data_IF_204167870189
#
_entry.id   IF_204167870189
#
_cell.length_a   1.000
_cell.length_b   1.000
_cell.length_c   1.000
_cell.angle_alpha   90.00
_cell.angle_beta   90.00
_cell.angle_gamma   90.00
#
_symmetry.space_group_name_H-M   'P 1'
#
loop_
_entity.id
_entity.type
_entity.pdbx_description
1 polymer ?
#
# COMPACT_ATOMS: atom_id res chain seq x y z
N UNK A 1 -16.99 3.15 -30.10
CA UNK A 1 -17.26 4.47 -30.74
C UNK A 1 -17.60 4.76 -29.40
N UNK A 2 -17.58 5.63 -28.44
CA UNK A 2 -18.25 6.12 -26.95
C UNK A 2 -18.96 7.27 -27.17
N UNK A 3 -20.05 7.85 -27.77
CA UNK A 3 -20.73 8.71 -27.66
C UNK A 3 -21.11 8.75 -26.29
N UNK A 4 -20.47 10.32 -25.76
CA UNK A 4 -21.35 11.28 -24.57
C UNK A 4 -21.96 12.14 -24.98
N UNK A 5 -22.91 12.55 -24.24
CA UNK A 5 -23.66 13.57 -24.02
C UNK A 5 -24.07 13.92 -22.44
N UNK A 6 -23.77 15.37 -22.46
CA UNK A 6 -23.69 15.93 -21.14
C UNK A 6 -25.50 15.89 -20.43
N UNK A 7 -25.70 16.69 -19.06
CA UNK A 7 -26.52 15.98 -18.80
C UNK A 7 -27.18 16.50 -18.07
N UNK A 8 -29.08 16.09 -18.17
CA UNK A 8 -30.03 16.31 -17.05
C UNK A 8 -29.97 15.92 -15.69
N UNK A 9 -29.78 16.11 -14.33
CA UNK A 9 -29.49 16.19 -13.07
C UNK A 9 -30.64 14.88 -12.61
N UNK A 10 -31.51 14.16 -13.13
CA UNK A 10 -32.01 13.41 -12.94
C UNK A 10 -32.41 11.46 -13.58
N UNK A 11 -30.90 11.08 -14.16
CA UNK A 11 -31.28 10.32 -14.60
C UNK A 11 -29.91 9.16 -15.10
N UNK A 12 -30.23 7.93 -13.95
CA UNK A 12 -29.30 6.64 -14.08
C UNK A 12 -28.57 6.45 -14.91
N UNK A 13 -26.90 6.48 -15.22
CA UNK A 13 -26.35 6.43 -16.21
C UNK A 13 -26.08 4.49 -16.50
N UNK A 14 -26.13 3.76 -17.28
CA UNK A 14 -25.81 2.48 -17.62
C UNK A 14 -24.93 2.28 -18.56
N UNK A 15 -23.84 1.57 -17.57
CA UNK A 15 -22.17 1.55 -19.28
C UNK A 15 -22.49 0.09 -19.35
N UNK A 16 -22.99 -0.31 -20.64
CA UNK A 16 -22.72 -1.68 -20.81
C UNK A 16 -21.66 -1.94 -21.63
N UNK A 17 -20.85 -3.49 -21.02
CA UNK A 17 -19.65 -3.78 -21.29
C UNK A 17 -19.97 -4.97 -21.88
N UNK A 18 -18.51 -4.90 -23.36
CA UNK A 18 -18.38 -6.12 -24.10
C UNK A 18 -17.90 -7.53 -23.14
N UNK A 19 -19.36 -8.35 -23.55
CA UNK A 19 -19.05 -10.05 -23.21
C UNK A 19 -17.53 -10.49 -22.68
N UNK A 20 -17.16 -10.31 -23.38
CA UNK A 20 -15.20 -10.90 -23.18
C UNK A 20 -14.90 -9.95 -22.48
N UNK A 21 -15.31 -8.83 -21.84
CA UNK A 21 -14.11 -7.90 -21.07
C UNK A 21 -13.73 -8.77 -19.74
N UNK A 22 -12.55 -8.45 -19.39
CA UNK A 22 -12.04 -9.68 -18.09
C UNK A 22 -12.35 -8.61 -16.60
N UNK A 23 -12.35 -9.36 -15.71
CA UNK A 23 -13.14 -8.74 -14.67
C UNK A 23 -12.25 -7.58 -14.22
N UNK A 24 -11.13 -7.57 -14.15
CA UNK A 24 -10.10 -6.68 -13.66
C UNK A 24 -10.46 -5.22 -14.67
N UNK A 25 -10.50 -5.16 -15.66
CA UNK A 25 -10.72 -4.12 -16.78
C UNK A 25 -12.10 -3.19 -16.70
N UNK A 26 -13.12 -4.26 -15.97
CA UNK A 26 -14.24 -3.38 -16.16
C UNK A 26 -14.44 -2.60 -14.89
N UNK A 27 -13.60 -3.26 -14.02
CA UNK A 27 -13.67 -1.95 -12.57
C UNK A 27 -12.23 -0.62 -12.51
N UNK A 28 -11.46 -1.11 -13.44
CA UNK A 28 -10.61 0.17 -13.81
C UNK A 28 -11.26 0.89 -14.73
N UNK A 29 -12.21 0.46 -15.36
CA UNK A 29 -12.43 1.90 -16.55
C UNK A 29 -13.92 2.39 -15.43
N UNK A 30 -14.65 1.48 -14.60
CA UNK A 30 -15.68 2.40 -13.80
C UNK A 30 -14.62 3.23 -12.95
N UNK A 31 -13.55 3.35 -12.38
CA UNK A 31 -12.49 3.84 -11.54
C UNK A 31 -12.05 4.95 -12.40
N UNK A 32 -11.67 4.82 -13.50
CA UNK A 32 -11.66 5.73 -13.94
C UNK A 32 -12.57 7.20 -14.76
N UNK A 33 -13.64 6.86 -14.76
CA UNK A 33 -14.80 7.39 -15.30
C UNK A 33 -15.64 8.01 -13.97
N UNK A 34 -15.31 7.94 -12.85
CA UNK A 34 -15.70 8.50 -11.63
C UNK A 34 -14.65 9.09 -11.50
N UNK A 35 -13.25 9.08 -11.83
CA UNK A 35 -11.88 10.33 -10.85
C UNK A 35 -12.00 11.14 -12.05
N UNK A 36 -12.81 11.71 -13.21
CA UNK A 36 -12.61 12.47 -14.41
C UNK A 36 -12.91 14.36 -13.95
N UNK A 37 -13.92 13.85 -12.91
CA UNK A 37 -14.89 15.60 -12.98
C UNK A 37 -13.69 16.70 -12.28
N UNK A 38 -12.45 16.51 -12.00
CA UNK A 38 -11.91 17.77 -11.88
C UNK A 38 -11.05 18.04 -13.02
N UNK A 39 -10.98 18.91 -13.53
CA UNK A 39 -10.49 19.28 -14.69
C UNK A 39 -9.99 21.34 -14.11
N UNK A 40 -8.64 21.11 -13.50
CA UNK A 40 -7.82 22.48 -13.66
C UNK A 40 -6.20 21.99 -13.60
N UNK A 41 -5.63 22.56 -14.56
CA UNK A 41 -4.31 22.92 -14.49
C UNK A 41 -3.51 24.03 -14.07
N UNK A 42 -2.00 23.55 -13.51
CA UNK A 42 -0.93 24.65 -13.38
C UNK A 42 0.31 24.39 -13.27
N UNK A 43 1.30 24.51 -14.10
CA UNK A 43 2.43 23.85 -14.30
C UNK A 43 3.84 25.09 -14.00
N UNK A 44 4.42 24.78 -12.52
CA UNK A 44 5.61 25.85 -12.13
C UNK A 44 6.93 24.27 -12.49
N UNK A 45 8.00 24.71 -13.39
CA UNK A 45 9.07 24.30 -14.01
C UNK A 45 9.89 25.14 -13.15
N UNK A 46 10.84 24.88 -12.34
CA UNK A 46 12.30 25.39 -11.76
C UNK A 46 13.37 24.53 -11.87
N UNK A 47 14.60 24.85 -12.55
CA UNK A 47 15.63 23.72 -12.53
C UNK A 47 16.61 24.29 -11.56
N UNK A 48 17.56 22.90 -10.92
CA UNK A 48 19.01 23.49 -11.30
C UNK A 48 19.70 24.19 -9.87
N UNK A 49 20.22 22.95 -9.44
CA UNK A 49 22.21 23.02 -8.76
C UNK A 49 22.78 22.94 -7.90
N UNK A 50 23.78 21.99 -7.35
CA UNK A 50 24.19 21.84 -6.37
C UNK A 50 25.20 22.72 -5.72
N UNK A 51 25.55 22.71 -4.20
CA UNK A 51 27.04 22.99 -3.98
C UNK A 51 27.55 22.32 -2.84
N UNK A 52 28.89 21.80 -2.90
CA UNK A 52 29.42 20.98 -2.00
C UNK A 52 29.62 21.50 -1.12
N UNK A 53 30.00 21.69 0.16
CA UNK A 53 31.13 21.83 1.00
C UNK A 53 31.31 20.78 2.34
N UNK A 54 32.41 20.34 1.74
CA UNK A 54 33.26 19.60 2.87
C UNK A 54 34.06 20.33 4.07
N UNK A 55 33.87 19.75 5.43
CA UNK A 55 35.35 20.25 6.35
C UNK A 55 35.09 18.77 7.20
N UNK A 56 36.11 18.61 7.78
CA UNK A 56 36.06 17.13 8.26
C UNK A 56 36.29 17.29 10.30
N UNK A 57 35.75 16.13 10.73
CA UNK A 57 36.52 15.89 12.13
C UNK A 57 36.50 16.37 13.38
N UNK A 58 35.90 15.99 14.52
CA UNK A 58 37.10 16.04 15.64
C UNK A 58 36.15 15.19 16.79
N UNK A 59 36.56 13.87 16.83
CA UNK A 59 35.77 12.80 17.95
C UNK A 59 36.33 13.07 19.50
N UNK A 60 34.82 12.68 19.87
CA UNK A 60 35.02 12.13 21.25
C UNK A 60 33.94 11.72 21.95
N UNK A 61 34.30 10.49 22.35
CA UNK A 61 33.34 9.38 22.94
C UNK A 61 31.95 9.95 24.07
N UNK A 62 30.74 9.65 23.70
CA UNK A 62 30.11 9.34 24.80
C UNK A 62 28.78 8.88 24.15
N UNK A 63 28.22 7.77 24.47
CA UNK A 63 27.12 7.00 24.21
C UNK A 63 25.78 7.31 25.19
N UNK A 64 25.04 8.36 24.28
CA UNK A 64 23.61 8.40 24.93
C UNK A 64 23.06 9.03 23.56
N UNK A 65 21.63 8.35 23.55
CA UNK A 65 20.97 8.69 22.37
C UNK A 65 20.69 9.58 21.77
N UNK A 66 20.63 10.45 20.66
CA UNK A 66 21.05 12.21 20.42
C UNK A 66 20.04 11.56 19.23
N UNK A 67 18.49 12.14 18.96
CA UNK A 67 17.66 12.35 17.83
C UNK A 67 18.79 13.64 16.64
N UNK A 68 19.36 12.70 15.95
CA UNK A 68 20.14 13.39 15.08
C UNK A 68 20.70 12.53 13.67
N UNK A 69 19.74 11.24 13.96
CA UNK A 69 20.07 10.39 12.98
C UNK A 69 19.62 11.01 11.55
N UNK A 70 20.47 10.43 10.21
CA UNK A 70 20.32 10.96 8.67
C UNK A 70 19.21 10.40 8.59
N UNK A 71 18.16 11.22 8.12
CA UNK A 71 17.06 10.68 7.24
C UNK A 71 17.50 9.28 6.18
N UNK A 72 16.63 8.45 6.69
CA UNK A 72 16.12 7.20 5.97
C UNK A 72 16.18 7.32 4.31
N UNK A 73 17.14 6.48 3.72
CA UNK A 73 17.05 6.52 1.87
C UNK A 73 16.09 5.67 1.46
N UNK A 74 15.16 6.18 1.15
CA UNK A 74 13.80 5.01 0.36
C UNK A 74 13.96 5.02 -1.10
N UNK A 75 14.06 3.79 -1.89
CA UNK A 75 14.44 3.87 -3.40
C UNK A 75 12.88 3.27 -3.53
N UNK A 76 12.20 3.93 -4.34
CA UNK A 76 10.74 3.64 -5.01
C UNK A 76 10.96 3.00 -6.98
N UNK A 77 10.39 1.77 -6.71
CA UNK A 77 10.77 0.92 -7.82
C UNK A 77 9.31 1.08 -8.83
N UNK A 78 9.21 1.82 -9.77
CA UNK A 78 8.39 2.07 -10.29
C UNK A 78 8.51 1.50 -12.07
N UNK A 79 8.64 0.38 -12.07
CA UNK A 79 8.71 0.19 -13.11
C UNK A 79 8.01 0.51 -14.69
N UNK A 80 6.64 -0.17 -14.56
CA UNK A 80 5.54 0.33 -15.05
C UNK A 80 4.61 1.34 -14.14
N UNK A 81 4.95 2.58 -13.98
CA UNK A 81 4.43 3.69 -13.25
C UNK A 81 2.90 4.20 -14.42
N UNK A 82 1.79 4.18 -13.95
CA UNK A 82 0.62 4.87 -14.34
C UNK A 82 0.29 6.11 -14.01
N UNK A 83 0.12 7.36 -14.56
CA UNK A 83 -0.11 8.51 -14.50
C UNK A 83 -0.92 9.01 -13.18
N UNK A 84 -1.72 8.17 -13.01
CA UNK A 84 -2.68 8.46 -11.46
C UNK A 84 -2.30 8.54 -10.30
N UNK A 85 -0.37 7.66 -10.15
CA UNK A 85 -0.02 6.48 -9.16
C UNK A 85 0.31 7.83 -8.35
N UNK A 86 0.77 9.21 -8.98
CA UNK A 86 0.86 10.43 -8.03
C UNK A 86 0.24 11.11 -7.13
N UNK A 87 -1.05 11.25 -7.97
CA UNK A 87 -2.07 11.41 -7.62
C UNK A 87 -3.07 10.65 -6.36
N UNK A 88 -3.23 9.76 -6.66
CA UNK A 88 -3.65 8.37 -6.00
C UNK A 88 -2.89 8.10 -4.62
N UNK A 89 -1.25 8.24 -4.85
CA UNK A 89 -1.03 7.69 -3.64
C UNK A 89 -0.17 9.37 -2.98
N UNK A 90 -0.68 10.71 -3.49
CA UNK A 90 0.00 12.06 -2.72
C UNK A 90 0.17 11.73 -1.95
N UNK A 91 -0.40 11.49 -0.37
CA UNK A 91 -0.32 11.35 0.43
C UNK A 91 1.08 10.36 1.23
N UNK A 92 1.52 9.30 0.15
CA UNK A 92 2.66 8.37 0.35
C UNK A 92 3.53 9.08 0.36
N UNK A 93 3.72 10.15 -0.85
CA UNK A 93 4.82 11.04 -1.84
C UNK A 93 5.29 11.51 -0.65
N UNK A 94 3.70 12.68 0.05
CA UNK A 94 4.09 13.72 0.39
C UNK A 94 4.77 13.09 1.99
N UNK A 95 4.47 11.74 2.75
CA UNK A 95 4.51 11.59 4.16
C UNK A 95 6.28 11.21 3.85
N UNK A 96 6.47 10.04 2.41
CA UNK A 96 7.84 9.63 2.58
C UNK A 96 8.88 10.82 2.40
N UNK A 97 8.32 11.72 0.67
CA UNK A 97 9.29 13.23 0.85
C UNK A 97 9.46 14.16 2.02
N UNK A 98 8.45 13.86 2.93
CA UNK A 98 8.72 15.05 4.00
C UNK A 98 10.02 14.09 5.70
N UNK A 99 10.01 13.09 5.84
CA UNK A 99 10.36 12.10 6.81
C UNK A 99 11.81 11.43 5.70
N UNK A 100 12.05 11.43 4.41
CA UNK A 100 13.41 10.61 4.23
C UNK A 100 13.64 11.38 2.89
N UNK A 101 14.40 10.64 2.44
CA UNK A 101 15.41 10.62 1.40
C UNK A 101 14.85 9.78 0.66
N UNK A 102 14.10 10.32 -0.60
CA UNK A 102 13.16 9.44 -1.93
C UNK A 102 13.89 9.64 -2.81
N UNK A 103 14.18 8.46 -3.42
CA UNK A 103 14.91 8.11 -4.72
C UNK A 103 13.60 7.55 -5.42
N UNK A 104 12.55 7.60 -6.96
CA UNK A 104 11.93 7.39 -7.72
C UNK A 104 12.63 6.73 -9.11
N UNK A 105 12.37 5.39 -9.44
CA UNK A 105 13.67 4.61 -10.08
C UNK A 105 12.60 4.03 -11.39
N UNK A 106 12.71 4.45 -12.85
CA UNK A 106 11.49 3.78 -13.81
C UNK A 106 12.25 2.91 -14.24
N UNK A 107 13.72 2.48 -14.27
CA UNK A 107 13.93 1.07 -14.80
C UNK A 107 15.34 0.26 -13.93
N UNK A 108 15.30 -0.68 -14.48
CA UNK A 108 15.62 -1.49 -13.39
C UNK A 108 17.35 -1.46 -13.81
N UNK A 109 18.01 -0.59 -14.70
CA UNK A 109 19.49 -0.39 -15.01
C UNK A 109 19.75 0.35 -13.55
N UNK A 110 18.73 1.61 -13.75
CA UNK A 110 19.01 2.86 -12.33
C UNK A 110 18.49 2.17 -11.27
N UNK A 111 17.61 1.14 -10.73
CA UNK A 111 17.48 0.77 -9.47
C UNK A 111 18.74 -0.12 -8.88
N UNK A 112 19.14 -0.74 -9.71
CA UNK A 112 20.46 -1.92 -9.61
C UNK A 112 21.85 -0.65 -9.21
N UNK A 113 22.34 0.02 -9.93
CA UNK A 113 23.11 1.55 -9.35
C UNK A 113 22.67 2.44 -8.02
N UNK A 114 21.52 2.32 -8.09
CA UNK A 114 21.08 3.31 -7.04
C UNK A 114 21.26 1.81 -5.73
N UNK A 115 20.68 0.87 -5.83
CA UNK A 115 21.17 -0.35 -4.90
C UNK A 115 22.43 -0.45 -4.09
N UNK A 116 23.54 -0.77 -5.58
CA UNK A 116 24.76 -0.85 -5.29
C UNK A 116 25.56 0.24 -4.85
N UNK A 117 25.14 1.90 -4.81
CA UNK A 117 26.07 3.16 -4.40
C UNK A 117 25.24 4.02 -3.48
N UNK A 118 24.07 3.73 -3.16
CA UNK A 118 22.93 4.19 -1.78
C UNK A 118 22.75 3.32 -0.58
N UNK A 119 22.74 2.10 -0.82
CA UNK A 119 22.71 0.99 0.42
C UNK A 119 20.96 1.80 1.11
N UNK A 120 20.26 2.06 0.08
CA UNK A 120 18.62 2.50 0.54
C UNK A 120 18.36 1.51 1.59
N UNK A 121 17.78 2.37 2.69
CA UNK A 121 17.12 1.57 3.89
C UNK A 121 15.54 0.85 3.75
N UNK A 122 15.21 1.22 2.79
CA UNK A 122 14.07 0.21 1.91
C UNK A 122 14.15 0.17 0.48
N UNK A 123 13.43 -0.69 0.44
CA UNK A 123 12.77 -0.75 -1.51
C UNK A 123 11.67 -0.98 -1.43
N UNK A 124 10.33 0.17 -2.06
CA UNK A 124 9.15 -0.05 -2.41
C UNK A 124 8.94 -0.13 -3.73
N UNK A 125 8.51 -1.34 -3.92
CA UNK A 125 8.27 -1.88 -5.44
C UNK A 125 6.69 -1.49 -5.39
N UNK A 126 6.34 -0.29 -6.45
CA UNK A 126 5.14 0.13 -6.50
C UNK A 126 4.13 -0.56 -7.60
N UNK A 127 5.09 -1.59 -8.51
CA UNK A 127 3.84 -2.33 -9.41
C UNK A 127 4.56 -3.92 -9.72
N UNK A 128 3.43 -4.35 -10.10
CA UNK A 128 3.82 -6.13 -10.00
C UNK A 128 4.80 -6.41 -11.45
N UNK A 129 5.39 -5.43 -12.13
CA UNK A 129 6.24 -6.12 -13.35
C UNK A 129 7.46 -7.29 -12.60
N UNK A 130 7.99 -6.56 -11.69
CA UNK A 130 9.42 -7.46 -10.99
C UNK A 130 8.83 -8.99 -11.05
N UNK A 131 7.32 -9.32 -10.99
CA UNK A 131 7.18 -11.30 -11.01
C UNK A 131 6.72 -11.56 -12.50
N UNK A 132 7.24 -11.33 -13.68
CA UNK A 132 7.00 -11.35 -14.44
C UNK A 132 8.42 -11.96 -15.27
N UNK A 133 8.56 -13.10 -15.96
CA UNK A 133 9.70 -13.69 -16.33
C UNK A 133 11.04 -12.88 -16.50
N UNK A 134 10.92 -11.92 -17.51
CA UNK A 134 11.43 -10.56 -17.29
C UNK A 134 12.69 -9.79 -17.24
N UNK A 135 12.12 -10.18 -15.48
CA UNK A 135 12.66 -9.89 -14.87
C UNK A 135 13.09 -10.17 -13.16
N UNK A 136 13.29 -11.71 -13.86
CA UNK A 136 13.87 -12.60 -12.84
C UNK A 136 14.93 -12.64 -12.45
N UNK A 137 16.19 -11.63 -13.16
CA UNK A 137 17.58 -11.18 -12.17
C UNK A 137 17.36 -10.18 -11.54
N UNK A 138 16.44 -9.31 -11.95
CA UNK A 138 16.19 -8.27 -11.32
C UNK A 138 15.88 -8.57 -9.66
N UNK A 139 14.69 -9.79 -9.28
CA UNK A 139 13.80 -10.52 -8.40
C UNK A 139 14.95 -10.75 -7.25
N UNK A 140 15.66 -12.06 -8.13
CA UNK A 140 16.82 -12.01 -7.47
C UNK A 140 17.87 -11.12 -6.50
N UNK A 141 18.24 -9.99 -7.37
CA UNK A 141 18.49 -9.09 -6.55
C UNK A 141 18.37 -8.73 -4.79
N UNK A 142 16.72 -8.16 -5.54
CA UNK A 142 15.95 -7.76 -4.64
C UNK A 142 15.80 -8.66 -3.43
N UNK A 143 15.73 -10.14 -3.65
CA UNK A 143 15.75 -10.65 -2.66
C UNK A 143 16.92 -11.11 -1.80
N UNK A 144 18.30 -10.94 -2.87
CA UNK A 144 19.44 -10.92 -2.09
C UNK A 144 19.84 -9.48 -1.31
N UNK A 145 18.97 -8.47 -1.71
CA UNK A 145 18.83 -7.17 -1.11
C UNK A 145 18.52 -7.35 -0.02
N UNK A 146 17.41 -8.25 0.77
CA UNK A 146 16.29 -8.43 1.65
C UNK A 146 17.08 -9.42 2.44
N UNK A 147 17.74 -10.76 1.78
CA UNK A 147 18.27 -11.71 2.43
C UNK A 147 19.54 -11.00 3.59
N UNK A 148 20.14 -10.03 2.82
CA UNK A 148 21.32 -9.36 3.59
C UNK A 148 20.76 -8.15 4.41
N UNK A 149 19.60 -7.95 5.14
CA UNK A 149 19.07 -6.76 5.89
C UNK A 149 18.24 -5.67 5.80
N UNK A 150 18.13 -5.92 4.21
CA UNK A 150 17.52 -5.19 3.47
C UNK A 150 15.72 -4.79 3.77
N UNK A 151 14.83 -4.31 3.11
CA UNK A 151 13.38 -4.25 3.37
C UNK A 151 13.10 -3.71 1.83
N UNK A 152 11.88 -4.72 1.49
CA UNK A 152 11.69 -4.77 0.74
C UNK A 152 10.06 -4.68 0.52
N UNK A 153 8.94 -3.55 0.05
CA UNK A 153 7.50 -3.55 0.38
C UNK A 153 7.41 -3.11 -0.95
N UNK A 154 6.59 -4.88 -1.36
CA UNK A 154 5.45 -4.62 -2.53
C UNK A 154 3.84 -3.88 -1.92
N UNK A 155 3.84 -2.75 -2.66
CA UNK A 155 2.37 -2.21 -2.11
C UNK A 155 2.16 -1.16 -3.39
N UNK A 156 1.41 -0.15 -3.09
CA UNK A 156 1.04 0.99 -3.82
C UNK A 156 0.02 -0.01 -5.27
N UNK A 157 0.68 0.19 -6.28
CA UNK A 157 -0.27 -0.20 -7.56
C UNK A 157 0.47 -1.83 -7.72
N UNK A 158 1.21 -2.78 -6.85
CA UNK A 158 1.63 -3.61 -6.75
C UNK A 158 0.51 -4.90 -7.36
N UNK A 159 -0.23 -5.04 -5.99
CA UNK A 159 -1.68 -5.60 -6.24
C UNK A 159 -2.74 -5.40 -6.96
N UNK A 160 -2.84 -4.89 -7.77
CA UNK A 160 -3.80 -4.22 -9.09
C UNK A 160 -3.17 -4.67 -9.99
N UNK A 161 -1.98 -5.50 -10.40
CA UNK A 161 -1.96 -6.03 -11.68
C UNK A 161 -0.78 -7.63 -11.19
N UNK A 162 -1.18 -7.59 -10.04
CA UNK A 162 -0.82 -8.85 -9.61
C UNK A 162 -1.37 -10.16 -10.26
N UNK A 163 -0.58 -11.06 -10.97
CA UNK A 163 -1.62 -12.07 -11.77
C UNK A 163 -1.72 -13.11 -10.74
N UNK A 164 -3.38 -13.53 -10.79
CA UNK A 164 -3.47 -14.32 -9.84
C UNK A 164 -2.88 -16.03 -9.77
N UNK A 165 -2.46 -16.31 -10.75
CA UNK A 165 -1.38 -17.32 -11.33
C UNK A 165 0.05 -17.25 -10.92
N UNK A 166 0.75 -16.08 -10.82
CA UNK A 166 1.77 -15.96 -10.50
C UNK A 166 2.40 -16.36 -9.12
N UNK A 167 1.48 -16.04 -8.16
CA UNK A 167 1.62 -15.78 -6.67
C UNK A 167 2.11 -17.00 -5.81
N UNK A 168 2.42 -18.35 -6.67
CA UNK A 168 3.55 -19.56 -5.55
C UNK A 168 4.92 -19.53 -6.25
N UNK A 169 4.74 -18.89 -7.46
CA UNK A 169 6.08 -18.57 -8.25
C UNK A 169 6.61 -18.05 -7.86
N UNK A 170 5.80 -16.45 -7.70
CA UNK A 170 6.81 -15.61 -7.44
C UNK A 170 7.38 -15.30 -5.43
N UNK A 171 5.64 -15.90 -4.70
CA UNK A 171 6.41 -15.80 -3.29
C UNK A 171 7.29 -17.12 -2.68
N UNK A 172 7.67 -18.25 -3.98
CA UNK A 172 8.70 -19.31 -3.58
C UNK A 172 10.43 -18.85 -3.36
N UNK A 173 10.20 -17.73 -4.92
CA UNK A 173 11.88 -17.00 -4.63
C UNK A 173 11.91 -15.94 -3.39
N UNK A 174 11.41 -15.88 -2.88
CA UNK A 174 11.00 -15.17 -1.48
C UNK A 174 11.47 -16.53 -0.13
N UNK A 175 11.38 -17.17 -0.32
CA UNK A 175 10.98 -18.43 0.63
C UNK A 175 9.82 -18.66 1.23
N UNK A 176 8.92 -17.91 0.61
CA UNK A 176 7.27 -18.37 1.25
C UNK A 176 6.85 -19.60 -0.29
N UNK A 177 6.95 -20.64 0.47
CA UNK A 177 6.14 -21.81 -0.74
C UNK A 177 4.80 -21.77 -0.45
N UNK A 178 4.26 -21.44 0.76
CA UNK A 178 2.80 -21.57 0.74
C UNK A 178 2.06 -20.38 0.71
N UNK A 179 2.59 -19.16 0.51
CA UNK A 179 1.81 -17.82 0.47
C UNK A 179 1.54 -18.02 -1.26
N UNK A 180 0.38 -17.26 -1.64
CA UNK A 180 -0.27 -17.72 -2.74
C UNK A 180 -1.50 -16.34 -2.39
N UNK A 181 -1.93 -15.86 -4.12
CA UNK A 181 -3.39 -14.85 -4.12
C UNK A 181 -4.61 -15.37 -3.38
N UNK A 182 -5.04 -14.70 -2.68
CA UNK A 182 -6.18 -15.26 -2.01
C UNK A 182 -7.46 -14.64 -2.56
N UNK A 183 -8.56 -14.03 -1.46
CA UNK A 183 -9.80 -13.71 -1.83
C UNK A 183 -9.51 -12.22 -2.49
N UNK A 184 -10.28 -11.18 -3.47
CA UNK A 184 -10.26 -9.68 -3.75
C UNK A 184 -11.57 -9.73 -3.30
N UNK A 185 -11.73 -8.83 -2.57
CA UNK A 185 -13.15 -8.03 -1.86
C UNK A 185 -12.63 -6.43 -0.78
N UNK A 186 -13.61 -5.84 -0.60
CA UNK A 186 -13.63 -5.09 0.01
C UNK A 186 -14.39 -5.35 1.55
N UNK A 187 -13.62 -5.26 2.15
CA UNK A 187 -14.09 -5.79 4.06
C UNK A 187 -13.17 -4.51 4.98
N UNK A 188 -13.54 -4.93 6.09
CA UNK A 188 -12.77 -4.36 7.30
C UNK A 188 -12.06 -5.63 8.25
N UNK A 189 -10.49 -5.12 8.12
CA UNK A 189 -9.54 -5.70 9.00
C UNK A 189 -9.37 -5.09 10.03
N UNK A 190 -8.95 -6.24 10.91
CA UNK A 190 -8.09 -5.18 12.37
C UNK A 190 -6.89 -5.91 12.45
N UNK A 191 -6.24 -4.99 13.02
CA UNK A 191 -4.61 -5.58 13.45
C UNK A 191 -4.61 -6.77 14.07
N UNK A 192 -3.91 -8.61 13.55
CA UNK A 192 -3.82 -8.98 14.33
C UNK A 192 -3.52 -9.44 15.25
N UNK A 193 -4.61 -10.15 16.46
CA UNK A 193 -4.86 -9.75 17.82
C UNK A 193 -3.86 -10.80 18.36
N UNK A 194 -2.82 -11.55 17.71
CA UNK A 194 -2.05 -12.26 18.22
C UNK A 194 -0.67 -11.44 18.13
N UNK A 195 -0.93 -10.04 18.24
CA UNK A 195 0.11 -9.69 17.57
C UNK A 195 0.88 -9.06 15.92
N UNK A 196 1.14 -7.92 16.17
CA UNK A 196 1.78 -7.68 15.03
C UNK A 196 3.27 -8.20 14.38
N UNK A 197 4.19 -8.35 13.15
CA UNK A 197 5.26 -8.80 13.46
C UNK A 197 6.45 -7.77 13.72
N UNK A 198 7.18 -7.86 14.32
CA UNK A 198 8.20 -6.42 14.83
C UNK A 198 9.85 -6.86 13.13
N UNK A 199 9.92 -5.64 13.11
CA UNK A 199 9.83 -4.56 14.36
C UNK A 199 8.71 -3.83 14.15
N UNK A 200 7.54 -3.89 13.47
CA UNK A 200 6.41 -2.96 13.45
C UNK A 200 5.55 -2.79 14.76
N UNK A 201 5.88 -1.13 14.55
CA UNK A 201 5.04 -0.46 16.29
C UNK A 201 3.59 -0.75 15.93
N UNK A 202 2.60 -1.61 16.49
CA UNK A 202 1.49 -1.09 16.51
C UNK A 202 0.51 0.16 16.97
N UNK A 203 1.49 0.66 18.00
CA UNK A 203 0.58 2.14 18.54
C UNK A 203 0.66 3.04 16.78
N UNK A 204 1.52 2.64 15.82
CA UNK A 204 1.63 3.52 15.03
C UNK A 204 0.54 3.36 14.05
N UNK A 205 0.26 2.10 14.15
CA UNK A 205 -0.66 2.05 12.81
C UNK A 205 -2.56 1.53 13.48
N UNK A 206 -3.36 1.83 12.39
CA UNK A 206 -4.58 2.46 12.88
C UNK A 206 -5.09 0.55 13.62
N UNK A 207 -6.15 0.57 14.55
CA UNK A 207 -6.51 -1.18 15.20
C UNK A 207 -7.40 -1.59 13.94
N UNK A 208 -8.07 -0.99 13.32
CA UNK A 208 -8.98 -1.40 12.31
C UNK A 208 -9.08 -0.55 10.95
N UNK A 209 -9.65 -0.95 9.70
CA UNK A 209 -10.17 0.42 8.63
C UNK A 209 -10.23 -0.84 7.76
N UNK A 210 -11.27 -0.24 7.15
CA UNK A 210 -12.11 -0.84 5.71
C UNK A 210 -11.40 -0.83 4.36
N UNK A 211 -10.69 -1.51 3.68
CA UNK A 211 -10.30 -1.21 2.86
C UNK A 211 -10.59 -2.67 1.34
N UNK A 212 -10.28 -2.47 -0.08
CA UNK A 212 -10.76 -3.11 -0.72
C UNK A 212 -9.11 -3.43 -1.05
N UNK A 213 -8.75 -5.14 -1.34
CA UNK A 213 -7.41 -5.53 -1.38
C UNK A 213 -7.85 -6.93 -1.99
N UNK A 214 -6.41 -7.59 -2.70
CA UNK A 214 -6.04 -8.20 -3.17
C UNK A 214 -5.67 -9.15 -1.73
N UNK A 215 -5.68 -10.19 -1.37
CA UNK A 215 -5.16 -10.81 0.24
C UNK A 215 -4.18 -12.20 -0.47
N UNK A 216 -3.42 -12.37 0.78
CA UNK A 216 -2.79 -13.24 0.58
C UNK A 216 -2.99 -14.84 1.53
N UNK A 217 -3.54 -15.75 0.69
CA UNK A 217 -3.59 -17.08 1.41
C UNK A 217 -2.15 -17.61 2.07
N UNK A 218 -2.26 -18.89 3.02
CA UNK A 218 -1.22 -19.40 3.10
C UNK A 218 -0.55 -19.32 4.09
N UNK A 219 -0.14 -17.91 3.96
CA UNK A 219 0.86 -16.95 4.84
C UNK A 219 0.39 -17.40 6.34
N UNK A 220 1.62 -17.34 7.08
CA UNK A 220 1.40 -18.01 8.30
C UNK A 220 0.60 -16.59 9.34
N UNK A 221 0.21 -16.81 10.71
CA UNK A 221 -0.20 -15.97 11.29
C UNK A 221 0.32 -15.09 12.64
N UNK A 222 1.91 -15.69 12.18
CA UNK A 222 3.30 -14.61 12.69
C UNK A 222 3.15 -13.38 11.56
N UNK A 223 3.01 -13.49 10.19
CA UNK A 223 3.64 -12.62 9.17
C UNK A 223 2.34 -11.93 9.21
N UNK A 224 0.90 -12.16 9.53
CA UNK A 224 -0.37 -11.27 9.50
C UNK A 224 -0.31 -10.21 10.05
N UNK A 225 0.00 -8.71 9.54
CA UNK A 225 -0.52 -7.36 10.00
C UNK A 225 -1.69 -7.16 10.47
N UNK A 226 -2.59 -7.90 9.29
CA UNK A 226 -4.02 -7.48 9.58
C UNK A 226 -4.83 -8.65 9.33
N UNK A 227 -5.47 -8.95 9.32
CA UNK A 227 -6.59 -9.98 9.66
C UNK A 227 -8.34 -9.63 9.90
N UNK A 228 -9.34 -10.21 9.15
CA UNK A 228 -10.77 -10.05 8.79
C UNK A 228 -11.03 -10.24 10.63
N UNK A 229 -11.79 -9.29 10.99
CA UNK A 229 -12.54 -9.34 12.23
C UNK A 229 -13.95 -10.53 12.31
N UNK A 230 -14.08 -11.10 13.58
CA UNK A 230 -15.25 -12.10 13.55
C UNK A 230 -16.45 -11.20 12.81
N UNK A 231 -16.19 -9.93 12.88
CA UNK A 231 -17.80 -9.39 12.14
C UNK A 231 -17.74 -9.13 10.95
N UNK A 232 -16.58 -9.08 10.03
CA UNK A 232 -16.02 -8.74 9.14
C UNK A 232 -17.11 -9.43 7.91
N UNK A 233 -17.52 -8.94 7.03
CA UNK A 233 -17.96 -8.91 5.78
C UNK A 233 -18.10 -8.37 4.87
N UNK A 234 -17.83 -9.01 3.38
CA UNK A 234 -18.07 -8.62 1.61
C UNK A 234 -18.79 -7.19 2.07
N UNK A 235 -18.22 -6.45 1.47
CA UNK A 235 -18.72 -4.90 1.30
C UNK A 235 -18.69 -5.04 -0.67
N UNK A 236 -20.27 -4.86 -1.17
CA UNK A 236 -19.84 -4.73 -2.30
C UNK A 236 -21.03 -3.75 -2.87
N UNK A 237 -20.97 -2.94 -3.72
CA UNK A 237 -22.73 -2.20 -4.26
C UNK A 237 -22.81 -3.79 -5.17
N UNK A 238 -22.35 -4.49 -5.91
CA UNK A 238 -22.82 -5.77 -6.72
C UNK A 238 -23.18 -7.14 -6.12
N UNK A 239 -22.63 -7.18 -4.97
CA UNK A 239 -21.99 -8.44 -4.59
C UNK A 239 -23.14 -8.37 -3.35
N UNK A 240 -23.72 -9.59 -2.65
CA UNK A 240 -23.98 -9.74 -1.70
C UNK A 240 -23.10 -9.60 -0.49
N UNK A 241 -23.85 -9.12 0.59
CA UNK A 241 -23.40 -8.54 2.50
C UNK A 241 -23.32 -9.76 2.95
N UNK A 242 -21.95 -10.64 2.56
CA UNK A 242 -21.57 -11.81 2.84
C UNK A 242 -20.73 -11.75 4.35
N UNK A 243 -21.21 -12.60 5.08
CA UNK A 243 -19.73 -13.00 6.35
C UNK A 243 -18.19 -13.29 5.69
N UNK A 244 -17.50 -12.82 6.12
CA UNK A 244 -16.04 -13.76 5.84
C UNK A 244 -16.26 -14.82 6.86
N UNK A 245 -15.60 -16.04 6.25
CA UNK A 245 -15.82 -17.52 7.30
C UNK A 245 -14.80 -18.22 6.56
N UNK A 246 -14.37 -19.44 7.21
CA UNK A 246 -13.63 -20.62 7.03
C UNK A 246 -11.95 -19.81 6.26
N UNK A 247 -11.46 -20.78 5.69
CA UNK A 247 -10.31 -20.13 5.38
C UNK A 247 -10.14 -18.63 4.95
N UNK A 248 -11.22 -17.69 4.60
CA UNK A 248 -11.00 -16.55 4.14
C UNK A 248 -10.39 -16.03 5.57
N UNK A 249 -10.99 -15.95 7.24
CA UNK A 249 -10.34 -15.30 8.15
C UNK A 249 -9.04 -15.43 8.51
N UNK A 250 -8.12 -16.50 8.00
CA UNK A 250 -6.77 -16.35 7.49
C UNK A 250 -5.96 -15.78 6.54
N UNK A 251 -7.08 -15.34 5.59
CA UNK A 251 -6.18 -14.19 4.63
C UNK A 251 -6.06 -12.88 4.64
N UNK A 252 -4.76 -12.17 4.30
CA UNK A 252 -4.37 -11.43 4.87
C UNK A 252 -4.16 -10.07 4.00
N UNK A 253 -4.50 -9.17 3.95
CA UNK A 253 -4.10 -8.03 3.08
C UNK A 253 -3.07 -7.04 3.14
N UNK A 254 -1.86 -7.79 4.02
CA UNK A 254 -0.84 -6.92 4.61
C UNK A 254 -0.35 -7.81 5.47
N UNK A 255 0.83 -8.56 5.20
CA UNK A 255 1.94 -8.96 5.67
C UNK A 255 3.48 -8.35 6.01
N UNK A 256 4.10 -8.94 6.91
CA UNK A 256 5.44 -8.47 7.21
C UNK A 256 6.02 -9.97 7.49
N UNK A 257 7.11 -10.43 7.08
CA UNK A 257 7.54 -11.39 6.61
C UNK A 257 9.08 -11.67 7.06
N UNK A 258 9.71 -12.20 7.69
CA UNK A 258 11.39 -11.86 7.75
C UNK A 258 11.83 -12.46 6.56
N UNK A 259 13.09 -12.06 5.63
CA UNK A 259 13.51 -13.05 4.85
C UNK A 259 15.28 -13.02 4.64
N UNK A 260 15.71 -14.38 5.42
CA UNK A 260 17.19 -13.64 5.81
C UNK A 260 17.30 -13.22 6.95
N UNK A 261 17.99 -11.72 7.14
CA UNK A 261 18.07 -10.80 8.32
C UNK A 261 17.20 -9.68 7.74
N UNK A 262 16.41 -9.70 6.57
CA UNK A 262 15.55 -8.54 6.01
C UNK A 262 14.13 -9.04 6.20
N UNK A 263 13.74 -8.15 5.44
CA UNK A 263 12.33 -8.35 5.26
C UNK A 263 11.27 -7.55 4.27
N UNK A 264 10.60 -8.86 3.96
CA UNK A 264 9.75 -8.67 3.21
C UNK A 264 8.26 -8.28 3.21
N UNK A 265 7.27 -7.51 2.61
CA UNK A 265 6.01 -6.44 3.12
C UNK A 265 5.73 -6.49 2.04
N UNK A 266 4.39 -7.06 2.22
CA UNK A 266 2.75 -6.97 1.29
C UNK A 266 1.90 -6.06 1.34
N UNK A 267 1.51 -5.43 0.57
CA UNK A 267 0.49 -4.67 1.13
C UNK A 267 -0.80 -4.33 0.39
N UNK A 268 -1.62 -5.13 -0.31
CA UNK A 268 -2.85 -5.67 -1.09
C UNK A 268 -4.23 -4.81 -1.58
N UNK A 269 -3.87 -3.57 -0.38
CA UNK A 269 -5.05 -2.39 -0.74
C UNK A 269 -4.68 -2.09 -2.42
N UNK A 270 -5.89 -1.54 -3.31
CA UNK A 270 -6.11 -0.84 -4.66
C UNK A 270 -6.46 0.13 -4.58
N UNK A 271 -6.38 0.91 -3.71
CA UNK A 271 -7.30 2.09 -3.35
C UNK A 271 -6.34 3.13 -3.09
N UNK A 272 -5.23 2.84 -2.08
CA UNK A 272 -4.52 3.57 -1.24
C UNK A 272 -5.09 3.95 -0.09
N UNK A 273 -5.65 3.33 0.27
CA UNK A 273 -6.62 4.38 1.87
C UNK A 273 -5.31 4.14 3.13
N UNK A 274 -5.85 5.07 3.74
CA UNK A 274 -4.75 6.58 4.22
C UNK A 274 -4.02 5.31 5.26
N UNK A 275 -4.74 4.14 5.76
CA UNK A 275 -4.10 3.19 7.26
C UNK A 275 -3.08 2.60 6.28
N UNK A 276 -3.35 1.68 4.94
CA UNK A 276 -2.56 1.09 4.36
C UNK A 276 -1.15 2.12 3.99
N UNK A 277 -1.26 3.53 3.39
CA UNK A 277 -0.49 4.42 3.62
C UNK A 277 0.52 4.53 4.62
N UNK A 278 -0.09 4.58 6.01
CA UNK A 278 0.76 4.27 7.42
C UNK A 278 1.96 3.36 7.58
N UNK A 279 0.77 2.40 7.08
CA UNK A 279 1.59 0.88 7.03
C UNK A 279 2.87 1.34 6.31
N UNK A 280 2.46 1.09 5.41
CA UNK A 280 3.16 1.25 4.01
C UNK A 280 5.00 1.93 4.66
N UNK A 281 4.81 3.31 4.88
CA UNK A 281 5.68 4.56 5.42
C UNK A 281 6.61 3.77 7.03
N UNK A 282 5.75 2.85 7.73
CA UNK A 282 6.02 2.08 9.09
C UNK A 282 7.39 1.11 8.03
N UNK A 283 6.59 0.15 7.25
CA UNK A 283 7.21 -1.36 7.13
C UNK A 283 8.61 -0.56 6.28
N UNK A 284 8.99 0.45 5.46
CA UNK A 284 9.74 1.59 5.05
C UNK A 284 10.80 2.00 6.24
N UNK A 285 10.49 1.87 7.16
CA UNK A 285 11.05 2.36 8.90
C UNK A 285 11.48 3.95 8.47
N UNK A 286 10.35 4.60 8.04
CA UNK A 286 10.28 5.41 8.25
C UNK A 286 9.44 6.36 8.87
N UNK A 287 10.14 7.00 10.35
CA UNK A 287 8.96 7.22 11.65
C UNK A 287 8.26 8.55 10.89
N UNK A 288 6.64 8.83 10.81
CA UNK A 288 6.37 9.52 11.29
C UNK A 288 5.31 10.26 12.40
N UNK A 289 5.42 11.41 12.83
CA UNK A 289 4.50 11.67 13.72
C UNK A 289 3.01 11.73 13.40
N UNK A 290 2.24 10.75 14.43
CA UNK A 290 0.77 10.47 13.92
C UNK A 290 0.14 11.73 13.33
N UNK A 291 -0.09 12.57 13.59
CA UNK A 291 -0.54 14.10 13.41
C UNK A 291 -0.32 14.66 12.06
N UNK A 292 0.47 13.60 11.55
CA UNK A 292 1.19 14.25 10.05
C UNK A 292 0.44 13.56 8.47
N UNK A 293 0.01 12.74 8.98
CA UNK A 293 -0.84 11.73 7.92
C UNK A 293 -2.58 12.36 8.40
N UNK A 294 -2.58 13.66 8.69
CA UNK A 294 -4.21 13.89 9.47
C UNK A 294 -4.10 12.85 10.54
N UNK A 295 -4.99 13.69 11.63
CA UNK A 295 -5.72 12.33 12.45
C UNK A 295 -6.44 12.25 11.24
N UNK A 296 -6.53 10.67 11.19
CA UNK A 296 -8.07 10.34 10.51
C UNK A 296 -9.42 10.79 11.62
N UNK A 297 -9.92 11.32 10.90
CA UNK A 297 -11.39 11.00 11.34
C UNK A 297 -11.81 10.03 11.44
N UNK A 298 -11.45 9.59 12.58
CA UNK A 298 -12.46 7.72 12.49
C UNK A 298 -13.94 8.28 12.62
N UNK A 299 -14.21 7.61 11.29
CA UNK A 299 -15.95 7.58 11.33
C UNK A 299 -15.91 6.34 11.45
N UNK A 300 -16.81 6.59 12.58
CA UNK A 300 -17.69 5.31 13.07
C UNK A 300 -18.97 5.36 12.07
N UNK A 301 -19.10 4.54 10.67
CA UNK A 301 -20.42 4.44 10.76
C UNK A 301 -21.11 3.45 11.89
N UNK A 302 -22.25 3.86 11.90
CA UNK A 302 -23.39 3.32 12.65
C UNK A 302 -24.54 3.20 11.70
N UNK A 303 -25.22 1.63 12.08
CA UNK A 303 -26.41 1.85 11.21
C UNK A 303 -27.94 1.61 12.45
N UNK A 304 -28.62 2.73 12.43
CA UNK A 304 -29.94 2.67 13.20
C UNK A 304 -30.93 2.46 12.07
N UNK A 305 -31.92 2.01 12.92
CA UNK A 305 -33.34 1.27 12.52
C UNK A 305 -34.20 2.41 13.01
N UNK A 306 -35.01 3.74 12.01
CA UNK A 306 -36.23 4.43 12.12
C UNK A 306 -37.01 4.43 11.49
N UNK A 307 -38.37 4.01 12.03
CA UNK A 307 -39.07 4.25 11.20
C UNK A 307 -39.46 3.11 9.80
N UNK A 308 -39.01 2.02 9.94
CA UNK A 308 -38.82 1.12 9.27
C UNK A 308 -37.51 1.32 7.93
N UNK A 309 -37.33 2.17 7.81
CA UNK A 309 -35.63 2.97 7.08
C UNK A 309 -34.30 2.70 7.97
N UNK A 310 -33.43 1.76 7.31
CA UNK A 310 -31.89 1.88 7.43
C UNK A 310 -31.43 3.67 7.23
N UNK A 311 -30.88 4.08 8.19
CA UNK A 311 -29.96 5.09 8.20
C UNK A 311 -28.54 4.41 8.30
N UNK A 312 -27.77 5.23 7.70
CA UNK A 312 -26.24 5.30 7.66
C UNK A 312 -25.99 6.26 8.19
N UNK A 313 -25.33 6.48 9.86
CA UNK A 313 -25.02 7.66 10.07
C UNK A 313 -23.58 7.55 10.30
N UNK A 314 -22.77 8.51 9.36
CA UNK A 314 -21.19 8.65 9.85
C UNK A 314 -20.98 9.77 11.08
N UNK A 315 -20.50 9.45 12.25
CA UNK A 315 -20.27 10.07 13.27
C UNK A 315 -18.50 10.37 13.06
N UNK A 316 -18.14 11.22 12.95
CA UNK A 316 -16.71 11.83 13.66
C UNK A 316 -16.48 11.73 14.94
N UNK A 317 -16.05 10.99 15.06
CA UNK A 317 -15.21 10.11 16.88
C UNK A 317 -13.96 11.44 17.36
N UNK A 318 -14.17 12.73 17.54
CA UNK A 318 -12.99 13.12 18.45
C UNK A 318 -12.64 12.20 19.54
N UNK A 319 -11.18 11.51 19.89
CA UNK A 319 -11.19 11.15 21.04
C UNK A 319 -10.96 12.67 22.37
N UNK A 320 -11.82 12.69 22.68
CA UNK A 320 -11.71 13.70 23.96
C UNK A 320 -10.28 12.52 24.64
N UNK A 321 -9.41 13.83 25.51
CA UNK A 321 -8.12 13.01 26.22
C UNK A 321 -9.01 12.01 27.00
N UNK A 322 -8.16 11.26 27.09
CA UNK A 322 -7.98 10.46 28.72
C UNK A 322 -6.52 10.81 28.63
#
# INVERSE_FOLDING_TARGET
MLYMSTPNPTKTCWIQFPLHMRHSEADMLVTLAMNSETGTTNVVLAMCFTQNRSSASSSTSQSALQPGGSKPAILMVSLQKVDWLDSGYSQLYSGLRKNAIVSEILTVRAAKRAMASSKPSAILVTDSTISKPAYSDFLKELVAYTRAGGRVILGAQFSSYFQPDQGPRFFSQWGMPTWDIGSYHHTVFALNPAGIPPPLDPATLFPEYSIKAVLIRGAPRDAAVYLPSPSSRVQSNVFPNVKVTGAQLEESPALWARVGDGFLGYIGDVNGEQASIRLMIEMCGVKIKSETLGRGSIWRASASRQTGRWRLIWRHIRKSRF
#
